data_IF_480316619043
#
_entry.id   IF_480316619043
#
_cell.length_a   1.000
_cell.length_b   1.000
_cell.length_c   1.000
_cell.angle_alpha   90.00
_cell.angle_beta   90.00
_cell.angle_gamma   90.00
#
_symmetry.space_group_name_H-M   'P 1'
#
loop_
_entity.id
_entity.type
_entity.pdbx_description
1 polymer ?
#
# COMPACT_ATOMS: atom_id res chain seq x y z
N UNK A 1 21.36 9.45 -42.54
CA UNK A 1 21.33 10.08 -42.07
C UNK A 1 21.39 10.47 -40.44
N UNK A 2 22.08 10.39 -39.63
CA UNK A 2 22.04 10.57 -37.90
C UNK A 2 21.60 11.51 -37.50
N UNK A 3 20.86 11.40 -36.53
CA UNK A 3 20.47 12.97 -35.45
C UNK A 3 19.84 12.40 -34.01
N UNK A 4 21.21 12.81 -33.09
CA UNK A 4 20.88 12.40 -31.82
C UNK A 4 19.44 13.11 -31.04
N UNK A 5 19.20 11.63 -30.79
CA UNK A 5 18.15 11.55 -29.49
C UNK A 5 18.57 11.11 -28.06
N UNK A 6 20.42 11.80 -27.90
CA UNK A 6 21.02 11.94 -26.51
C UNK A 6 20.78 13.33 -25.91
N UNK A 7 19.14 13.97 -25.95
CA UNK A 7 18.73 14.43 -24.70
C UNK A 7 19.19 14.32 -23.22
N UNK A 8 19.65 15.37 -22.67
CA UNK A 8 20.36 14.62 -21.09
C UNK A 8 19.00 13.65 -20.38
N UNK A 9 19.47 12.87 -19.94
CA UNK A 9 18.94 11.86 -19.54
C UNK A 9 18.53 12.07 -18.21
N UNK A 10 17.39 12.51 -17.67
CA UNK A 10 17.53 13.16 -16.13
C UNK A 10 17.06 11.51 -15.47
N UNK A 11 17.91 12.16 -15.00
CA UNK A 11 18.96 10.78 -13.91
C UNK A 11 17.94 10.87 -12.17
N UNK A 12 17.19 12.17 -12.33
CA UNK A 12 16.22 12.00 -11.13
C UNK A 12 14.96 11.34 -11.71
N UNK A 13 14.42 11.07 -12.97
CA UNK A 13 13.52 10.44 -13.05
C UNK A 13 13.62 8.99 -13.15
N UNK A 14 15.01 8.44 -13.75
CA UNK A 14 15.59 7.07 -13.18
C UNK A 14 15.63 6.54 -11.56
N UNK A 15 15.92 7.60 -10.87
CA UNK A 15 16.08 7.02 -9.58
C UNK A 15 14.88 6.76 -9.45
N UNK A 16 13.71 7.80 -9.10
CA UNK A 16 12.68 7.78 -8.76
C UNK A 16 11.91 6.25 -9.51
N UNK A 17 11.95 5.91 -10.66
CA UNK A 17 11.57 4.50 -11.12
C UNK A 17 12.11 3.62 -10.70
N UNK A 18 13.41 3.47 -10.31
CA UNK A 18 13.87 2.55 -9.71
C UNK A 18 13.52 1.96 -8.31
N UNK A 19 13.25 3.76 -7.56
CA UNK A 19 12.99 3.23 -6.12
C UNK A 19 11.39 3.00 -6.40
N UNK A 20 10.41 3.13 -7.17
CA UNK A 20 8.99 2.96 -7.28
C UNK A 20 9.00 1.49 -7.44
N UNK A 21 9.47 0.89 -8.29
CA UNK A 21 10.17 -0.90 -8.41
C UNK A 21 10.42 -1.43 -7.45
N UNK A 22 11.37 -0.75 -6.65
CA UNK A 22 11.70 -1.69 -5.60
C UNK A 22 10.64 -1.39 -4.15
N UNK A 23 9.98 -0.11 -4.77
CA UNK A 23 8.62 -0.45 -3.46
C UNK A 23 7.78 -1.46 -3.74
N UNK A 24 7.65 -1.54 -5.63
CA UNK A 24 6.35 -2.44 -5.41
C UNK A 24 6.80 -3.94 -5.27
N UNK A 25 8.60 -4.27 -5.29
CA UNK A 25 8.46 -5.76 -5.37
C UNK A 25 8.18 -5.94 -3.80
N UNK A 26 8.88 -5.34 -2.75
CA UNK A 26 8.56 -5.42 -1.41
C UNK A 26 7.16 -5.51 -1.28
N UNK A 27 6.46 -4.64 -1.84
CA UNK A 27 4.75 -4.74 -1.58
C UNK A 27 4.33 -5.98 -1.90
N UNK A 28 4.42 -6.28 -3.33
CA UNK A 28 4.67 -8.04 -3.72
C UNK A 28 5.15 -9.26 -2.69
N UNK A 29 6.34 -8.85 -2.11
CA UNK A 29 6.65 -9.82 -0.92
C UNK A 29 6.23 -9.64 -0.04
N UNK A 30 5.67 -8.80 0.80
CA UNK A 30 4.72 -8.63 1.76
C UNK A 30 3.51 -8.82 1.64
N UNK A 31 2.92 -8.92 0.51
CA UNK A 31 1.37 -9.45 0.09
C UNK A 31 1.18 -10.95 0.38
N UNK A 32 3.05 -11.57 -0.33
CA UNK A 32 2.81 -13.10 -0.42
C UNK A 32 3.61 -14.06 1.47
N UNK A 33 4.17 -12.96 1.82
CA UNK A 33 4.81 -13.57 3.04
C UNK A 33 4.06 -13.21 4.29
N UNK A 34 3.11 -12.20 4.29
CA UNK A 34 1.96 -11.80 5.36
C UNK A 34 0.58 -12.18 5.26
N UNK A 35 -0.20 -12.62 3.72
CA UNK A 35 -0.86 -12.59 3.44
C UNK A 35 -2.35 -11.55 3.27
N UNK A 36 -1.91 -10.42 4.33
CA UNK A 36 -2.73 -9.43 4.46
C UNK A 36 -1.61 -8.37 4.72
N UNK A 37 -1.93 -7.52 3.80
CA UNK A 37 -1.49 -6.13 3.58
C UNK A 37 -2.22 -5.51 5.01
N UNK A 38 -1.04 -4.25 5.25
CA UNK A 38 -1.26 -3.49 6.52
C UNK A 38 -2.72 -2.69 6.75
N UNK A 39 -3.12 -2.07 5.26
CA UNK A 39 -4.28 -1.78 4.80
C UNK A 39 -5.53 -2.22 5.07
N UNK A 40 -5.48 -3.68 4.68
CA UNK A 40 -6.46 -4.77 4.99
C UNK A 40 -6.49 -5.26 6.30
N UNK A 41 -5.91 -5.46 7.17
CA UNK A 41 -5.62 -5.60 9.19
C UNK A 41 -6.14 -4.21 9.65
N UNK A 42 -5.28 -3.28 9.03
CA UNK A 42 -6.23 -1.81 9.75
C UNK A 42 -7.90 -1.95 9.94
N UNK A 43 -8.33 -2.16 8.01
CA UNK A 43 -9.70 -2.00 7.52
C UNK A 43 -10.21 -3.26 8.72
N UNK A 44 -10.19 -4.38 8.76
CA UNK A 44 -10.72 -5.53 9.66
C UNK A 44 -10.65 -5.01 11.14
N UNK A 45 -9.44 -4.90 11.32
CA UNK A 45 -9.30 -3.67 13.13
C UNK A 45 -10.62 -2.66 13.09
N UNK A 46 -11.21 -2.27 12.39
CA UNK A 46 -11.91 -0.75 12.06
C UNK A 46 -13.16 -1.37 12.47
N UNK A 47 -13.67 -2.48 11.45
CA UNK A 47 -14.91 -3.23 11.25
C UNK A 47 -14.99 -3.65 12.41
N UNK A 48 -13.89 -4.76 13.26
CA UNK A 48 -14.39 -5.55 14.67
C UNK A 48 -15.02 -3.97 16.25
N UNK A 49 -13.89 -3.04 15.44
CA UNK A 49 -14.14 -1.76 16.43
C UNK A 49 -15.51 -1.20 16.38
N UNK A 50 -16.11 -1.02 15.38
CA UNK A 50 -17.41 -0.80 14.90
C UNK A 50 -18.54 -1.80 15.50
N UNK A 51 -18.63 -3.35 14.75
CA UNK A 51 -19.00 -4.00 15.75
C UNK A 51 -19.28 -4.27 16.74
N UNK A 52 -18.06 -3.90 17.89
CA UNK A 52 -17.89 -4.09 19.55
C UNK A 52 -18.97 -3.08 19.81
N UNK A 53 -18.77 -1.66 19.69
CA UNK A 53 -19.72 -0.96 19.99
C UNK A 53 -20.97 -0.42 18.84
N UNK A 54 -21.26 -1.18 18.22
CA UNK A 54 -22.94 -1.64 18.08
C UNK A 54 -23.09 -2.46 18.98
N UNK A 55 -22.59 -3.66 19.20
CA UNK A 55 -23.17 -4.65 20.42
C UNK A 55 -23.19 -4.33 21.53
N UNK A 56 -22.35 -3.23 22.12
CA UNK A 56 -22.38 -2.72 23.29
C UNK A 56 -23.54 -1.32 23.66
N UNK A 57 -23.61 -1.09 22.44
CA UNK A 57 -24.76 -0.13 22.63
C UNK A 57 -26.31 -0.89 22.77
N UNK A 58 -26.55 -2.10 22.00
CA UNK A 58 -27.00 -2.89 22.31
C UNK A 58 -27.41 -3.34 23.74
N UNK A 59 -26.77 -3.74 24.43
CA UNK A 59 -26.73 -4.36 25.35
C UNK A 59 -26.44 -3.27 26.34
N UNK A 60 -26.52 -1.45 26.40
CA UNK A 60 -27.16 -0.34 27.56
C UNK A 60 -28.27 0.18 27.16
N UNK A 61 -29.41 -0.82 26.46
CA UNK A 61 -30.55 -0.44 26.11
C UNK A 61 -31.33 -1.02 27.02
N UNK A 62 -30.57 -2.21 27.45
CA UNK A 62 -31.77 -3.08 28.63
C UNK A 62 -31.09 -3.10 29.77
#
# INVERSE_FOLDING_TARGET
MAGSGSGPVNLNRYRKEKARAGKKARADQNAVTFGRTKAEKELDKARNVQDVRRLDDHKRDE
#
